data_IF_615436361107
#
_entry.id   IF_615436361107
#
_cell.length_a   1.000
_cell.length_b   1.000
_cell.length_c   1.000
_cell.angle_alpha   90.00
_cell.angle_beta   90.00
_cell.angle_gamma   90.00
#
_symmetry.space_group_name_H-M   'P 1'
#
loop_
_entity.id
_entity.type
_entity.pdbx_description
1 polymer ?
#
# COMPACT_ATOMS: atom_id res chain seq x y z
N UNK A 1 -51.97 -8.67 -7.15
CA UNK A 1 -50.53 -9.24 -7.19
C UNK A 1 -49.57 -8.38 -7.23
N UNK A 2 -48.81 -8.24 -5.65
CA UNK A 2 -47.50 -7.98 -5.27
C UNK A 2 -46.47 -8.60 -5.41
N UNK A 3 -45.77 -8.46 -6.55
CA UNK A 3 -44.49 -9.23 -6.93
C UNK A 3 -43.34 -9.19 -5.55
N UNK A 4 -43.23 -10.34 -5.40
CA UNK A 4 -42.62 -11.04 -4.43
C UNK A 4 -40.97 -10.49 -4.54
N UNK A 5 -40.25 -9.23 -4.28
CA UNK A 5 -38.05 -9.17 -4.58
C UNK A 5 -37.66 -10.58 -4.88
N UNK A 6 -37.03 -10.95 -5.78
CA UNK A 6 -36.23 -12.40 -6.58
C UNK A 6 -35.17 -12.21 -5.43
N UNK A 7 -34.82 -13.87 -5.20
CA UNK A 7 -33.84 -13.82 -4.39
C UNK A 7 -32.71 -13.58 -4.04
N UNK A 8 -32.07 -12.94 -5.06
CA UNK A 8 -30.70 -11.97 -5.17
C UNK A 8 -30.87 -10.67 -4.57
N UNK A 9 -32.09 -9.99 -4.79
CA UNK A 9 -32.10 -8.82 -3.39
C UNK A 9 -32.10 -9.16 -1.93
N UNK A 10 -32.64 -10.02 -1.63
CA UNK A 10 -32.92 -10.23 -0.21
C UNK A 10 -31.42 -10.97 0.51
N UNK A 11 -30.58 -11.85 -0.64
CA UNK A 11 -29.23 -11.70 -0.26
C UNK A 11 -28.15 -10.44 0.14
N UNK A 12 -28.63 -9.18 -0.14
CA UNK A 12 -27.87 -8.23 -0.79
C UNK A 12 -28.23 -7.29 0.54
N UNK A 13 -29.30 -7.57 0.49
CA UNK A 13 -29.94 -6.60 1.99
C UNK A 13 -29.42 -7.42 3.44
N UNK A 14 -29.94 -8.51 3.68
CA UNK A 14 -28.63 -9.42 4.29
C UNK A 14 -26.98 -9.12 4.85
N UNK A 15 -26.25 -9.04 3.14
CA UNK A 15 -25.40 -8.97 3.80
C UNK A 15 -24.53 -7.42 3.80
N UNK A 16 -25.21 -6.18 3.67
CA UNK A 16 -25.24 -4.92 4.18
C UNK A 16 -25.70 -5.08 5.41
N UNK A 17 -26.71 -5.87 5.93
CA UNK A 17 -27.24 -5.62 7.61
C UNK A 17 -25.95 -6.10 8.57
N UNK A 18 -25.42 -6.86 7.82
CA UNK A 18 -24.48 -8.16 8.52
C UNK A 18 -22.84 -7.06 8.68
N UNK A 19 -22.64 -5.85 7.10
CA UNK A 19 -21.43 -5.40 7.42
C UNK A 19 -21.68 -4.49 8.61
N UNK A 20 -23.20 -3.69 8.47
CA UNK A 20 -23.31 -2.60 9.39
C UNK A 20 -23.43 -3.05 10.89
N UNK A 21 -23.60 -4.07 11.10
CA UNK A 21 -23.47 -5.16 12.60
C UNK A 21 -22.01 -5.19 12.72
N UNK A 22 -21.00 -5.64 12.00
CA UNK A 22 -19.59 -5.91 12.19
C UNK A 22 -18.79 -4.42 12.53
N UNK A 23 -19.74 -3.51 11.65
CA UNK A 23 -19.02 -2.20 12.32
C UNK A 23 -19.40 -1.60 13.60
N UNK A 24 -20.36 -2.37 14.37
CA UNK A 24 -21.01 -1.58 15.79
C UNK A 24 -19.82 -2.80 16.67
N UNK A 25 -18.60 -2.94 16.79
CA UNK A 25 -17.67 -3.51 17.46
C UNK A 25 -18.28 -2.89 18.98
N UNK A 26 -17.64 -3.10 20.06
CA UNK A 26 -17.75 -2.21 21.85
C UNK A 26 -16.41 -1.36 21.45
N UNK A 27 -15.92 -0.14 21.66
CA UNK A 27 -15.29 0.76 21.10
C UNK A 27 -15.13 1.84 20.39
N UNK A 28 -16.49 1.62 19.27
CA UNK A 28 -16.00 2.12 17.58
C UNK A 28 -17.30 3.09 18.04
N UNK A 29 -16.80 4.81 17.33
CA UNK A 29 -17.74 5.55 17.75
C UNK A 29 -18.83 5.41 16.52
N UNK A 30 -20.00 5.20 17.15
CA UNK A 30 -21.35 5.54 16.25
C UNK A 30 -21.49 6.59 15.08
N UNK A 31 -21.98 6.35 13.67
CA UNK A 31 -21.58 7.77 12.48
C UNK A 31 -22.34 8.77 13.29
N UNK A 32 -23.24 8.88 14.16
CA UNK A 32 -24.36 10.07 14.34
C UNK A 32 -23.75 11.00 15.74
N UNK A 33 -22.76 10.38 16.16
CA UNK A 33 -21.87 11.41 17.03
C UNK A 33 -20.89 12.15 17.13
N UNK A 34 -20.30 12.33 15.54
CA UNK A 34 -19.41 13.08 15.01
C UNK A 34 -19.54 14.47 14.84
N UNK A 35 -20.58 15.15 15.79
CA UNK A 35 -20.91 16.81 15.76
C UNK A 35 -19.63 17.68 15.06
N UNK A 36 -17.95 17.05 14.53
CA UNK A 36 -17.02 18.08 13.70
C UNK A 36 -17.37 17.78 12.45
N UNK A 37 -18.16 17.30 12.06
CA UNK A 37 -18.41 16.91 10.25
C UNK A 37 -19.73 18.34 10.24
N UNK A 38 -20.69 18.67 10.73
CA UNK A 38 -21.47 19.70 10.59
C UNK A 38 -21.15 21.31 10.70
N UNK A 39 -20.38 21.56 10.80
CA UNK A 39 -19.40 22.99 10.94
C UNK A 39 -19.45 23.80 9.34
N UNK A 40 -19.66 22.61 8.44
CA UNK A 40 -18.99 23.10 6.63
C UNK A 40 -20.00 23.32 5.63
N UNK A 41 -21.26 23.85 6.10
CA UNK A 41 -22.00 23.57 5.54
C UNK A 41 -23.29 24.68 5.49
N UNK A 42 -22.92 25.60 6.36
CA UNK A 42 -23.81 26.26 6.05
C UNK A 42 -23.13 28.55 6.03
N UNK A 43 -22.51 29.13 5.16
CA UNK A 43 -22.48 30.43 5.15
C UNK A 43 -21.93 30.41 3.91
N UNK A 44 -22.67 30.74 2.88
CA UNK A 44 -21.74 31.17 1.35
C UNK A 44 -22.07 32.42 1.87
N UNK A 45 -21.16 33.43 1.67
CA UNK A 45 -20.93 34.67 1.39
C UNK A 45 -19.27 34.65 0.78
N UNK A 46 -19.24 35.18 -0.43
CA UNK A 46 -17.64 35.82 -0.97
C UNK A 46 -16.72 36.65 -0.46
N UNK A 47 -16.13 36.12 -0.54
CA UNK A 47 -14.33 36.66 -0.54
C UNK A 47 -13.67 37.13 -1.52
N UNK A 48 -13.61 38.57 -1.42
CA UNK A 48 -13.12 39.31 -2.45
C UNK A 48 -11.44 39.04 -2.88
N UNK A 49 -11.24 38.78 -3.90
CA UNK A 49 -9.84 39.09 -4.25
C UNK A 49 -9.04 40.36 -3.77
N UNK A 50 -8.15 40.54 -2.37
CA UNK A 50 -7.12 41.38 -2.92
C UNK A 50 -5.73 41.34 -3.20
N UNK A 51 -5.38 42.73 -4.10
CA UNK A 51 -4.23 42.53 -4.70
C UNK A 51 -3.35 42.04 -4.58
N UNK A 52 -1.86 41.91 -5.22
CA UNK A 52 -0.49 41.63 -5.08
C UNK A 52 -0.09 43.54 -4.94
N UNK A 53 1.07 42.82 -3.58
CA UNK A 53 1.40 44.25 -3.14
C UNK A 53 3.12 43.95 -3.48
N UNK A 54 3.49 45.22 -4.88
CA UNK A 54 5.05 45.49 -5.03
C UNK A 54 5.89 45.86 -4.02
N UNK A 55 7.03 45.10 -4.24
CA UNK A 55 7.83 45.52 -3.46
C UNK A 55 8.90 46.21 -4.24
N UNK A 56 8.98 47.33 -3.89
CA UNK A 56 9.83 48.35 -4.52
C UNK A 56 11.54 48.14 -4.13
N UNK A 57 12.22 48.13 -4.81
CA UNK A 57 14.02 49.01 -4.84
C UNK A 57 14.04 50.32 -4.26
N UNK A 58 14.97 50.13 -3.22
CA UNK A 58 15.78 51.49 -2.87
C UNK A 58 17.19 50.60 -2.83
N UNK A 59 17.23 51.64 -3.80
CA UNK A 59 19.03 52.08 -4.05
C UNK A 59 19.60 52.52 -3.12
N UNK A 60 20.86 52.85 -2.31
CA UNK A 60 22.05 53.62 -1.73
C UNK A 60 23.47 53.02 -1.69
N UNK A 61 23.81 53.81 -2.35
CA UNK A 61 24.76 54.42 -2.59
C UNK A 61 26.24 54.40 -1.48
N UNK A 62 27.34 53.81 -1.95
CA UNK A 62 28.80 54.44 -1.74
C UNK A 62 29.17 54.56 -0.56
N UNK A 63 30.29 54.02 -0.18
CA UNK A 63 31.80 53.92 0.97
C UNK A 63 32.44 53.00 0.92
N UNK A 64 33.53 53.39 0.22
CA UNK A 64 34.93 52.62 -0.19
C UNK A 64 35.80 53.63 1.10
N UNK A 65 36.88 52.94 1.60
CA UNK A 65 37.72 51.60 1.47
C UNK A 65 38.39 51.71 2.77
N UNK A 66 38.75 50.45 3.75
CA UNK A 66 39.73 50.07 4.51
C UNK A 66 40.24 48.75 4.77
N UNK A 67 41.57 48.79 3.82
CA UNK A 67 42.44 47.55 3.63
C UNK A 67 42.75 47.16 5.13
N UNK A 68 42.69 45.65 5.71
CA UNK A 68 43.30 44.86 6.36
C UNK A 68 43.49 43.79 6.59
N UNK A 69 44.82 43.36 6.24
CA UNK A 69 45.43 41.73 6.66
C UNK A 69 44.83 40.64 5.84
N UNK A 70 45.52 39.95 4.71
CA UNK A 70 45.28 38.35 4.57
C UNK A 70 45.85 37.88 6.28
N UNK A 71 44.55 36.82 6.88
CA UNK A 71 45.30 36.09 7.35
C UNK A 71 44.74 34.73 6.26
N UNK A 72 45.92 33.90 5.57
CA UNK A 72 45.34 32.67 5.12
C UNK A 72 44.93 31.50 6.09
N UNK A 73 43.78 31.39 6.54
CA UNK A 73 43.82 29.99 7.26
C UNK A 73 42.84 28.76 6.07
N UNK A 74 44.54 28.25 5.43
CA UNK A 74 44.06 27.06 5.03
C UNK A 74 43.12 26.24 5.63
N UNK A 75 41.98 26.21 5.15
CA UNK A 75 41.46 24.76 5.59
C UNK A 75 41.65 23.57 4.49
N UNK A 76 42.21 22.92 5.86
CA UNK A 76 42.38 22.06 5.61
C UNK A 76 40.92 20.81 4.84
N UNK A 77 41.29 20.92 3.65
CA UNK A 77 40.56 19.54 2.86
C UNK A 77 40.59 18.65 3.42
N UNK A 78 39.63 17.86 4.80
CA UNK A 78 39.49 16.75 4.93
C UNK A 78 38.95 15.31 3.34
N UNK A 79 39.69 14.56 3.21
CA UNK A 79 39.81 14.40 2.06
C UNK A 79 38.55 13.04 2.31
N UNK A 80 37.18 13.95 1.41
CA UNK A 80 36.29 13.07 1.16
C UNK A 80 36.63 11.39 0.41
N UNK A 81 36.34 10.46 1.66
CA UNK A 81 35.98 9.40 1.52
C UNK A 81 35.51 9.00 0.38
N UNK A 82 35.49 9.26 -1.13
CA UNK A 82 34.95 8.52 -2.01
C UNK A 82 35.00 7.20 -1.65
N UNK A 83 33.99 6.60 -1.54
CA UNK A 83 33.40 5.71 -1.51
C UNK A 83 33.79 4.77 -2.89
N UNK A 84 34.88 3.47 -2.52
CA UNK A 84 35.43 3.37 -4.21
C UNK A 84 33.84 2.34 -4.78
N UNK A 85 34.17 3.17 -6.14
CA UNK A 85 32.90 2.66 -7.17
C UNK A 85 33.09 1.17 -6.62
N UNK A 86 31.86 0.44 -6.63
CA UNK A 86 31.95 -0.99 -6.49
C UNK A 86 32.57 -1.39 -7.87
N UNK A 87 33.39 -2.21 -8.28
CA UNK A 87 33.41 -2.68 -9.40
C UNK A 87 32.41 -3.77 -9.92
N UNK A 88 32.26 -3.69 -11.33
CA UNK A 88 30.72 -4.69 -11.78
C UNK A 88 31.06 -5.79 -11.17
N UNK A 89 29.77 -6.38 -10.96
CA UNK A 89 30.10 -8.09 -10.45
C UNK A 89 30.65 -8.72 -11.63
N UNK A 90 30.94 -9.91 -10.81
CA UNK A 90 31.49 -11.17 -11.90
C UNK A 90 30.61 -11.85 -12.67
N UNK A 91 30.67 -12.15 -13.64
CA UNK A 91 29.99 -13.17 -14.72
C UNK A 91 29.25 -14.31 -13.97
N UNK A 92 29.65 -14.64 -13.33
CA UNK A 92 28.79 -15.47 -12.24
C UNK A 92 28.10 -15.25 -11.48
N UNK A 93 28.35 -14.10 -10.53
CA UNK A 93 27.01 -13.47 -10.35
C UNK A 93 26.07 -12.31 -10.81
N UNK A 94 26.55 -12.15 -12.27
CA UNK A 94 25.67 -11.42 -13.08
C UNK A 94 24.53 -12.50 -13.56
N UNK A 95 25.32 -14.23 -13.98
CA UNK A 95 24.20 -14.78 -14.19
C UNK A 95 22.97 -15.08 -12.95
N UNK A 96 24.02 -15.97 -11.70
CA UNK A 96 22.45 -15.68 -10.50
C UNK A 96 21.71 -14.15 -10.56
N UNK A 97 22.01 -13.29 -10.90
CA UNK A 97 21.37 -12.29 -10.87
C UNK A 97 20.30 -12.10 -12.23
N UNK A 98 20.24 -13.01 -12.89
CA UNK A 98 19.88 -13.15 -14.33
C UNK A 98 18.91 -14.31 -14.11
N UNK A 99 19.14 -14.85 -13.75
CA UNK A 99 18.05 -16.69 -13.01
C UNK A 99 17.17 -15.71 -12.02
N UNK A 100 17.44 -14.83 -10.81
CA UNK A 100 17.00 -14.17 -9.81
C UNK A 100 15.63 -13.45 -10.48
N UNK A 101 16.20 -12.86 -11.79
CA UNK A 101 15.14 -11.82 -12.78
C UNK A 101 13.58 -12.95 -13.29
N UNK A 102 14.38 -14.08 -13.83
CA UNK A 102 13.44 -14.97 -14.05
C UNK A 102 12.52 -15.81 -12.67
N UNK A 103 13.15 -15.57 -11.69
CA UNK A 103 12.30 -16.96 -10.68
C UNK A 103 11.07 -15.53 -10.04
N UNK A 104 11.83 -14.17 -9.83
CA UNK A 104 11.05 -12.74 -9.49
C UNK A 104 10.08 -13.20 -10.31
N UNK A 105 10.28 -12.89 -11.60
CA UNK A 105 8.84 -13.16 -12.79
C UNK A 105 8.00 -14.49 -12.94
N UNK A 106 8.57 -15.51 -12.13
CA UNK A 106 7.57 -16.37 -11.98
C UNK A 106 6.32 -16.12 -10.90
N UNK A 107 6.50 -15.51 -10.29
CA UNK A 107 5.24 -14.98 -9.41
C UNK A 107 4.29 -14.52 -10.09
N UNK A 108 4.25 -14.29 -11.31
CA UNK A 108 2.91 -14.36 -12.67
C UNK A 108 2.26 -15.66 -12.32
N UNK A 109 2.81 -16.50 -12.50
CA UNK A 109 2.32 -17.87 -12.51
C UNK A 109 1.85 -18.79 -11.34
N UNK A 110 2.25 -17.99 -10.39
CA UNK A 110 1.56 -18.36 -8.82
C UNK A 110 0.65 -17.92 -8.38
N UNK A 111 -0.51 -18.53 -8.55
CA UNK A 111 -2.06 -18.03 -7.90
C UNK A 111 -2.27 -18.01 -6.98
N UNK A 112 -2.92 -17.15 -6.06
CA UNK A 112 -3.59 -16.93 -5.25
C UNK A 112 -4.54 -17.73 -4.92
N UNK A 113 -3.64 -18.64 -4.14
CA UNK A 113 -4.48 -19.91 -3.46
C UNK A 113 -6.15 -20.11 -3.55
N UNK A 114 -5.79 -19.15 -2.39
CA UNK A 114 -7.38 -18.57 -1.81
C UNK A 114 -8.85 -18.32 -2.69
N UNK A 115 -8.68 -17.94 -3.82
CA UNK A 115 -9.65 -17.65 -4.06
C UNK A 115 -10.51 -19.02 -4.95
N UNK A 116 -9.40 -20.00 -5.03
CA UNK A 116 -10.41 -21.31 -4.84
C UNK A 116 -11.63 -21.58 -4.27
N UNK A 117 -11.38 -20.69 -3.27
CA UNK A 117 -12.37 -21.20 -2.17
C UNK A 117 -13.57 -20.26 -1.47
N UNK A 118 -12.98 -19.03 -2.54
CA UNK A 118 -13.94 -17.62 -2.51
C UNK A 118 -15.22 -18.09 -3.90
N UNK A 119 -14.55 -18.60 -4.99
CA UNK A 119 -15.46 -19.54 -5.83
C UNK A 119 -15.36 -18.27 -7.00
N UNK A 120 -14.76 -16.93 -6.89
CA UNK A 120 -14.59 -15.91 -7.65
C UNK A 120 -13.68 -15.29 -7.60
N UNK A 121 -13.33 -14.67 -8.64
CA UNK A 121 -11.85 -13.64 -9.03
C UNK A 121 -10.66 -14.52 -8.96
N UNK A 122 -10.01 -13.85 -9.39
CA UNK A 122 -8.08 -14.71 -9.40
C UNK A 122 -7.59 -13.35 -9.40
N UNK A 123 -6.11 -13.75 -9.01
CA UNK A 123 -5.01 -12.84 -8.59
C UNK A 123 -3.91 -13.79 -8.13
N UNK A 124 -2.88 -13.20 -9.32
CA UNK A 124 -1.47 -13.81 -9.07
C UNK A 124 -0.78 -13.25 -8.07
N UNK A 125 0.59 -13.70 -7.67
CA UNK A 125 1.39 -13.56 -5.90
C UNK A 125 1.79 -11.91 -6.91
N UNK A 126 2.23 -12.02 -8.29
CA UNK A 126 2.69 -10.86 -8.67
C UNK A 126 2.46 -9.55 -8.60
N UNK A 127 0.68 -9.53 -9.10
CA UNK A 127 -0.48 -8.55 -9.55
C UNK A 127 -0.41 -8.15 -7.61
N UNK A 128 -1.09 -8.99 -6.40
CA UNK A 128 -1.04 -8.30 -5.17
C UNK A 128 0.15 -8.25 -4.75
N UNK A 129 1.76 -8.11 -4.91
CA UNK A 129 2.62 -7.77 -4.58
C UNK A 129 3.19 -6.35 -4.99
N UNK A 130 2.76 -6.41 -6.06
CA UNK A 130 2.57 -4.95 -6.94
C UNK A 130 1.65 -3.91 -5.96
N UNK A 131 0.37 -4.15 -6.06
CA UNK A 131 -0.50 -3.54 -5.27
C UNK A 131 -0.47 -3.16 -3.58
N UNK A 132 0.22 -4.31 -3.02
CA UNK A 132 0.68 -4.05 -1.85
C UNK A 132 1.62 -2.99 -1.66
N UNK A 133 2.45 -2.97 -2.41
CA UNK A 133 4.01 -2.61 -2.51
C UNK A 133 3.38 -0.17 -2.01
N UNK A 134 2.00 -0.46 -3.76
CA UNK A 134 1.34 0.82 -3.87
C UNK A 134 0.35 0.84 -2.49
N UNK A 135 0.05 0.18 -1.63
CA UNK A 135 -0.37 0.17 -0.60
C UNK A 135 0.34 0.72 0.83
N UNK A 136 1.24 0.18 0.45
CA UNK A 136 2.57 0.03 1.34
C UNK A 136 3.13 1.81 1.58
N UNK A 137 3.46 2.24 0.53
CA UNK A 137 3.88 3.32 0.19
C UNK A 137 3.21 4.63 0.33
N UNK A 138 1.99 4.32 0.57
CA UNK A 138 0.68 4.76 0.49
C UNK A 138 0.63 5.02 2.57
N UNK A 139 0.49 4.03 2.74
CA UNK A 139 0.32 4.31 4.29
C UNK A 139 1.76 4.77 5.15
N UNK A 140 2.60 4.04 5.09
CA UNK A 140 3.74 4.95 5.30
C UNK A 140 4.03 6.51 5.17
N UNK A 141 3.62 6.97 3.55
CA UNK A 141 3.36 8.42 3.79
C UNK A 141 2.70 9.16 4.86
N UNK A 142 1.39 8.50 4.73
CA UNK A 142 0.26 8.51 6.01
C UNK A 142 0.41 8.39 7.69
N UNK A 143 1.52 7.73 7.86
CA UNK A 143 2.25 7.55 9.03
C UNK A 143 2.93 8.42 9.21
N UNK A 144 4.15 9.01 8.31
CA UNK A 144 5.19 9.61 8.48
C UNK A 144 6.60 8.81 9.25
N UNK A 145 6.58 7.19 8.43
CA UNK A 145 7.32 6.09 8.58
C UNK A 145 8.19 6.56 7.15
N UNK A 146 9.53 5.51 6.97
CA UNK A 146 10.01 4.85 5.90
C UNK A 146 9.44 4.66 4.51
N UNK A 147 8.43 5.10 3.40
CA UNK A 147 8.13 4.76 2.72
C UNK A 147 9.20 4.14 1.33
N UNK A 148 10.11 3.75 1.46
CA UNK A 148 11.01 3.57 0.85
C UNK A 148 11.51 1.89 1.44
N UNK A 149 11.42 1.61 2.53
CA UNK A 149 11.42 0.86 3.60
C UNK A 149 10.53 -0.30 3.60
N UNK A 150 9.23 0.63 3.81
CA UNK A 150 7.87 -0.46 3.65
C UNK A 150 7.70 -0.91 1.91
N UNK A 151 8.10 0.01 0.96
CA UNK A 151 7.66 -0.45 0.10
C UNK A 151 8.84 -1.76 -0.49
N UNK A 152 10.31 -1.82 -0.15
CA UNK A 152 10.56 -2.81 -0.31
C UNK A 152 10.15 -3.78 0.89
N UNK A 153 9.75 -3.73 2.12
CA UNK A 153 9.19 -4.97 2.71
C UNK A 153 8.11 -5.40 2.01
N UNK A 154 6.88 -4.56 1.55
CA UNK A 154 6.16 -4.97 0.75
C UNK A 154 6.52 -5.86 -0.94
N UNK A 155 7.42 -5.24 -1.32
CA UNK A 155 7.78 -6.07 -2.67
C UNK A 155 8.24 -7.22 -2.76
N UNK A 156 9.19 -7.90 -1.87
CA UNK A 156 9.97 -8.93 -1.64
C UNK A 156 8.94 -10.15 -0.60
N UNK A 157 8.02 -9.46 0.31
CA UNK A 157 7.75 -10.59 1.25
C UNK A 157 7.16 -11.59 0.86
N UNK A 158 6.81 -12.26 -0.26
CA UNK A 158 5.94 -13.14 -0.34
C UNK A 158 7.01 -13.29 -2.23
N UNK A 159 8.26 -13.33 -2.11
CA UNK A 159 9.05 -13.45 -2.99
C UNK A 159 9.51 -15.13 -3.13
N UNK A 160 9.47 -15.55 -1.98
CA UNK A 160 9.75 -17.39 -1.56
C UNK A 160 8.55 -18.30 -2.58
N UNK A 161 7.04 -17.82 -3.09
CA UNK A 161 6.45 -17.97 -3.08
C UNK A 161 6.41 -18.74 -4.56
N UNK A 162 7.11 -17.91 -5.30
CA UNK A 162 7.92 -18.83 -6.52
C UNK A 162 7.96 -20.06 -6.48
N UNK A 163 9.08 -20.49 -5.30
CA UNK A 163 9.32 -21.79 -5.15
C UNK A 163 8.01 -22.69 -4.15
N UNK A 164 7.51 -22.00 -3.08
CA UNK A 164 6.79 -22.23 -2.51
C UNK A 164 5.39 -22.39 -2.67
N UNK A 165 4.75 -21.49 -3.58
CA UNK A 165 3.58 -21.76 -3.92
C UNK A 165 2.64 -20.74 -2.67
N UNK A 166 1.45 -19.89 -2.92
CA UNK A 166 0.90 -19.33 -2.16
C UNK A 166 0.03 -20.41 -1.20
N UNK A 167 0.37 -20.64 -0.16
CA UNK A 167 -0.10 -21.56 0.76
C UNK A 167 -1.35 -20.38 1.31
N UNK A 168 -2.99 -21.23 1.34
CA UNK A 168 -4.25 -20.69 1.74
C UNK A 168 -4.27 -21.32 3.26
N UNK A 169 -4.85 -20.28 3.93
CA UNK A 169 -5.53 -21.00 5.39
C UNK A 169 -5.57 -22.66 5.37
N UNK A 170 -6.08 -23.47 4.62
CA UNK A 170 -6.28 -24.84 4.65
C UNK A 170 -5.39 -25.81 4.35
N UNK A 171 -4.21 -25.03 3.91
CA UNK A 171 -2.49 -25.24 3.76
C UNK A 171 -2.15 -25.56 4.63
N UNK A 172 -2.05 -24.11 5.47
CA UNK A 172 -1.05 -23.63 6.44
C UNK A 172 -1.91 -24.61 8.18
N UNK A 173 -3.18 -25.23 8.05
CA UNK A 173 -3.62 -25.90 8.69
C UNK A 173 -3.01 -27.51 9.12
N UNK A 174 -2.43 -27.69 7.73
CA UNK A 174 -1.76 -29.61 7.68
C UNK A 174 -0.06 -29.50 7.38
N UNK A 175 -0.02 -28.29 6.69
CA UNK A 175 1.06 -27.77 6.01
C UNK A 175 2.57 -27.18 6.62
N UNK A 176 3.21 -27.16 6.16
CA UNK A 176 4.24 -25.95 6.79
C UNK A 176 5.56 -26.01 5.91
N UNK A 177 5.73 -24.37 5.24
CA UNK A 177 6.79 -24.63 4.09
C UNK A 177 8.18 -23.79 5.19
N UNK A 178 9.10 -24.24 4.27
CA UNK A 178 10.35 -23.57 4.39
C UNK A 178 10.71 -22.30 3.89
N UNK A 179 9.92 -21.60 4.33
CA UNK A 179 9.40 -20.19 3.24
C UNK A 179 10.78 -19.29 3.44
N UNK A 180 11.68 -19.33 4.52
CA UNK A 180 13.12 -18.71 4.49
C UNK A 180 14.06 -19.30 3.75
N UNK A 181 14.10 -20.45 3.98
CA UNK A 181 15.40 -21.52 2.91
C UNK A 181 15.09 -21.13 1.48
N UNK A 182 13.84 -21.10 0.75
CA UNK A 182 13.25 -21.06 -0.57
C UNK A 182 13.66 -19.43 -0.30
N UNK A 183 13.78 -18.77 0.34
CA UNK A 183 14.12 -17.35 0.34
C UNK A 183 15.69 -17.08 -0.13
N UNK A 184 16.09 -17.73 0.60
CA UNK A 184 17.95 -17.99 0.64
C UNK A 184 18.16 -18.33 -0.19
N UNK A 185 17.83 -19.36 -0.55
CA UNK A 185 18.15 -20.36 -2.08
C UNK A 185 18.05 -19.38 -3.14
N UNK A 186 16.71 -18.41 -2.95
CA UNK A 186 16.28 -17.38 -4.38
C UNK A 186 17.30 -16.42 -4.42
N UNK A 187 18.09 -16.40 -3.29
CA UNK A 187 18.55 -14.58 -3.44
C UNK A 187 20.08 -15.30 -3.62
N UNK A 188 20.42 -16.40 -2.89
CA UNK A 188 21.95 -16.49 -2.79
C UNK A 188 22.93 -16.80 -4.10
N UNK A 189 24.05 -16.24 -4.20
CA UNK A 189 25.10 -15.39 -5.07
C UNK A 189 24.61 -13.97 -5.78
N UNK A 190 23.54 -13.65 -5.34
CA UNK A 190 23.36 -12.49 -5.86
C UNK A 190 24.25 -11.15 -5.69
N UNK A 191 24.28 -11.40 -4.31
CA UNK A 191 24.45 -10.17 -3.76
C UNK A 191 23.46 -8.99 -3.14
N UNK A 192 21.97 -9.24 -2.91
CA UNK A 192 21.21 -9.08 -2.26
C UNK A 192 20.50 -10.01 -1.29
N UNK A 193 21.32 -10.41 -0.64
CA UNK A 193 20.83 -12.08 0.31
C UNK A 193 20.43 -10.90 2.01
N UNK A 194 21.44 -10.18 1.93
CA UNK A 194 21.99 -9.50 3.89
C UNK A 194 20.50 -8.53 3.53
N UNK A 195 20.05 -7.77 2.11
CA UNK A 195 19.07 -6.69 2.25
C UNK A 195 17.39 -7.35 2.42
N UNK A 196 17.53 -8.52 1.57
CA UNK A 196 15.95 -9.10 0.99
C UNK A 196 15.69 -10.29 2.71
N UNK A 197 16.90 -10.88 3.17
CA UNK A 197 16.74 -11.80 4.36
C UNK A 197 16.24 -11.00 5.31
N UNK A 198 17.19 -9.88 6.01
CA UNK A 198 16.94 -8.63 7.11
C UNK A 198 15.62 -8.05 6.48
N UNK A 199 15.13 -7.88 5.88
CA UNK A 199 13.68 -7.15 5.35
C UNK A 199 12.55 -8.44 5.42
N UNK A 200 12.84 -9.81 4.87
CA UNK A 200 11.72 -10.92 5.46
C UNK A 200 11.64 -11.04 7.15
N UNK A 201 13.02 -11.02 7.51
CA UNK A 201 13.27 -11.32 9.12
C UNK A 201 12.59 -10.04 9.81
N UNK A 202 12.90 -8.84 9.73
CA UNK A 202 12.15 -8.07 10.15
C UNK A 202 10.45 -7.70 9.90
N UNK A 203 10.15 -7.95 8.61
CA UNK A 203 8.56 -8.63 8.75
C UNK A 203 8.31 -9.78 9.55
N UNK A 204 8.51 -10.73 9.57
CA UNK A 204 8.09 -11.89 10.53
C UNK A 204 8.25 -11.25 11.73
N UNK A 205 9.15 -10.60 12.52
CA UNK A 205 9.23 -10.14 13.63
C UNK A 205 7.80 -9.00 14.27
N UNK A 206 7.52 -8.11 12.98
CA UNK A 206 6.34 -7.03 13.08
C UNK A 206 6.69 -6.44 14.20
N UNK A 207 8.10 -5.99 14.64
CA UNK A 207 8.55 -4.96 15.96
C UNK A 207 8.69 -3.38 15.33
N UNK A 208 9.02 -3.13 13.83
CA UNK A 208 9.41 -1.82 12.94
C UNK A 208 7.68 -1.14 13.12
N UNK A 209 7.87 0.03 12.88
CA UNK A 209 6.42 0.45 12.41
C UNK A 209 6.54 0.23 10.63
N UNK A 210 7.60 -0.11 10.04
CA UNK A 210 7.46 0.10 8.62
C UNK A 210 6.70 -1.73 8.23
N UNK A 211 7.28 -2.74 9.15
CA UNK A 211 6.84 -4.47 9.27
C UNK A 211 5.51 -4.44 9.62
N UNK A 212 4.84 -3.48 10.17
CA UNK A 212 3.68 -3.33 10.71
C UNK A 212 2.84 -2.97 9.50
N UNK A 213 3.02 -1.72 9.06
CA UNK A 213 2.76 -1.15 7.69
C UNK A 213 2.49 -2.13 6.45
N UNK A 214 3.64 -2.57 6.53
CA UNK A 214 3.59 -3.58 5.07
C UNK A 214 2.57 -4.53 5.38
N UNK A 215 2.73 -5.51 7.05
CA UNK A 215 1.55 -5.86 7.11
C UNK A 215 0.06 -5.87 6.81
N UNK A 216 -0.35 -4.46 7.60
CA UNK A 216 -1.50 -4.07 6.90
C UNK A 216 -1.54 -3.77 5.35
N UNK A 217 -0.65 -3.37 4.73
CA UNK A 217 -0.79 -3.28 3.38
C UNK A 217 -0.81 -4.59 2.84
N UNK A 218 -0.54 -5.80 2.57
CA UNK A 218 -0.97 -7.16 2.10
C UNK A 218 -2.76 -7.22 2.56
N UNK A 219 -2.57 -7.27 4.48
CA UNK A 219 -4.02 -6.88 4.34
C UNK A 219 -5.24 -5.90 4.09
N UNK A 220 -4.56 -4.59 3.74
CA UNK A 220 -5.57 -3.85 2.90
C UNK A 220 -5.83 -4.37 1.45
N UNK A 221 -4.78 -5.21 1.06
CA UNK A 221 -4.72 -5.44 -0.80
C UNK A 221 -5.73 -6.61 -0.77
N UNK A 222 -5.66 -7.78 0.18
CA UNK A 222 -6.93 -8.70 0.44
C UNK A 222 -8.02 -7.81 0.50
N UNK A 223 -8.08 -6.69 1.71
CA UNK A 223 -9.84 -6.38 1.66
C UNK A 223 -10.08 -5.46 0.54
N UNK A 224 -9.74 -4.98 -0.97
CA UNK A 224 -9.48 -4.54 -1.46
C UNK A 224 -10.41 -5.54 -2.83
N UNK A 225 -9.60 -6.72 -2.91
CA UNK A 225 -10.16 -7.96 -3.67
C UNK A 225 -11.27 -8.54 -3.20
N UNK A 226 -11.50 -8.88 -2.10
CA UNK A 226 -13.02 -8.82 -1.25
C UNK A 226 -13.76 -7.84 -1.49
N UNK A 227 -13.74 -6.52 -1.59
CA UNK A 227 -14.80 -5.58 -1.17
C UNK A 227 -15.12 -5.35 -3.10
N UNK A 228 -14.32 -5.83 -4.52
CA UNK A 228 -14.63 -5.68 -5.33
C UNK A 228 -14.96 -7.02 -5.58
N UNK A 229 -14.75 -8.06 -5.51
CA UNK A 229 -15.93 -9.54 -5.31
C UNK A 229 -17.01 -9.60 -4.45
N UNK A 230 -17.01 -8.45 -3.75
CA UNK A 230 -18.64 -8.78 -2.93
C UNK A 230 -19.68 -7.23 -3.82
N UNK A 231 -19.24 -6.62 -4.09
CA UNK A 231 -19.51 -5.83 -5.08
C UNK A 231 -19.98 -6.28 -5.95
N UNK A 232 -19.16 -6.96 -6.77
CA UNK A 232 -19.50 -7.92 -8.15
C UNK A 232 -20.84 -8.78 -7.45
N UNK A 233 -21.31 -9.28 -6.56
CA UNK A 233 -22.22 -10.24 -5.88
C UNK A 233 -21.69 -11.49 -5.33
N UNK A 234 -20.67 -11.55 -5.26
CA UNK A 234 -20.22 -12.73 -3.96
C UNK A 234 -20.37 -12.67 -2.40
N UNK A 235 -21.29 -13.33 -1.87
CA UNK A 235 -21.82 -13.22 -0.81
C UNK A 235 -21.01 -13.34 0.22
N UNK A 236 -19.71 -14.16 -0.17
CA UNK A 236 -19.12 -15.76 0.43
C UNK A 236 -17.85 -14.11 1.16
N UNK A 237 -17.43 -13.29 -0.09
CA UNK A 237 -16.66 -12.54 0.20
C UNK A 237 -16.89 -11.80 1.65
N UNK A 238 -18.28 -11.48 2.21
CA UNK A 238 -18.29 -11.03 3.29
C UNK A 238 -17.93 -11.41 4.78
N UNK A 239 -18.15 -12.31 4.80
CA UNK A 239 -17.75 -13.12 5.76
C UNK A 239 -15.67 -13.34 6.03
N UNK A 240 -15.48 -13.45 4.90
CA UNK A 240 -13.93 -13.35 4.83
C UNK A 240 -13.57 -11.85 4.89
N UNK A 241 -14.26 -10.36 4.87
CA UNK A 241 -14.19 -9.55 4.93
C UNK A 241 -13.91 -9.02 6.23
N UNK A 242 -14.90 -9.40 7.39
CA UNK A 242 -15.09 -9.31 8.72
C UNK A 242 -13.67 -9.78 9.19
N UNK A 243 -13.62 -11.28 8.87
CA UNK A 243 -12.21 -11.38 9.35
C UNK A 243 -10.59 -10.65 8.98
N UNK A 244 -10.29 -10.22 7.62
CA UNK A 244 -9.50 -9.42 7.20
C UNK A 244 -9.40 -7.85 8.06
N UNK A 245 -10.72 -7.46 8.24
CA UNK A 245 -10.89 -6.09 8.83
C UNK A 245 -10.14 -6.35 10.09
N UNK A 246 -10.57 -6.85 10.95
CA UNK A 246 -9.82 -7.61 12.48
C UNK A 246 -8.12 -7.21 12.65
N UNK A 247 -7.34 -7.58 11.76
CA UNK A 247 -5.97 -8.33 11.50
C UNK A 247 -5.27 -6.60 11.22
N UNK A 248 -6.25 -5.60 10.66
CA UNK A 248 -5.54 -4.18 10.46
C UNK A 248 -4.85 -4.00 12.03
N UNK A 249 -3.58 -3.04 12.36
CA UNK A 249 -3.19 -2.93 13.26
C UNK A 249 -3.09 -1.17 13.35
N UNK A 250 -2.49 -0.85 12.30
CA UNK A 250 -2.11 0.65 12.16
C UNK A 250 -3.54 1.88 11.68
N UNK A 251 -3.81 2.78 12.65
CA UNK A 251 -4.99 4.03 12.63
C UNK A 251 -5.35 4.17 11.32
N UNK A 252 -4.02 4.30 10.01
CA UNK A 252 -4.12 4.70 9.42
C UNK A 252 -5.00 3.27 8.15
N UNK A 253 -4.70 2.39 8.30
CA UNK A 253 -4.69 1.26 7.43
C UNK A 253 -6.66 1.16 7.97
N UNK A 254 -7.31 1.44 8.98
CA UNK A 254 -8.01 1.24 9.82
C UNK A 254 -9.14 2.44 9.08
N UNK A 255 -8.76 3.37 8.92
CA UNK A 255 -9.48 4.62 8.51
C UNK A 255 -9.53 4.20 6.66
N UNK A 256 -8.23 3.92 5.57
CA UNK A 256 -8.67 3.51 4.86
C UNK A 256 -9.58 2.60 4.27
N UNK A 257 -9.57 1.34 5.33
CA UNK A 257 -10.52 0.01 5.41
C UNK A 257 -12.09 0.77 5.66
N UNK A 258 -12.21 1.84 6.39
CA UNK A 258 -13.76 2.07 6.41
C UNK A 258 -13.96 2.54 4.97
N UNK A 259 -12.83 3.64 4.22
CA UNK A 259 -13.74 3.88 3.33
C UNK A 259 -13.69 3.41 2.21
N UNK A 260 -12.99 2.44 1.72
CA UNK A 260 -12.78 1.00 0.60
C UNK A 260 -14.26 0.62 0.95
N UNK A 261 -14.33 0.10 2.31
CA UNK A 261 -15.74 -0.56 2.23
C UNK A 261 -16.95 -0.09 2.04
N UNK A 262 -16.94 1.70 2.10
CA UNK A 262 -18.26 1.99 1.48
C UNK A 262 -17.97 2.88 0.28
N UNK A 263 -16.88 2.32 -0.49
CA UNK A 263 -16.82 3.11 -2.00
C UNK A 263 -16.56 1.35 -3.04
N UNK A 264 -17.62 2.35 -3.78
CA UNK A 264 -18.13 0.63 -4.90
C UNK A 264 -16.74 1.15 -5.91
N UNK A 265 -16.18 -0.37 -5.74
CA UNK A 265 -14.63 -0.77 -6.63
C UNK A 265 -14.67 -0.29 -8.01
N UNK A 266 -15.74 0.46 -8.95
CA UNK A 266 -15.85 0.48 -10.26
C UNK A 266 -15.71 2.30 -10.26
N UNK A 267 -16.02 2.94 -9.27
CA UNK A 267 -16.10 4.38 -8.88
C UNK A 267 -14.98 5.00 -9.35
N UNK A 268 -13.76 4.67 -9.46
CA UNK A 268 -12.35 5.03 -10.33
C UNK A 268 -12.41 5.65 -11.28
N UNK A 269 -13.04 4.68 -12.22
CA UNK A 269 -13.09 4.84 -13.42
C UNK A 269 -14.64 5.42 -14.22
N UNK A 270 -15.55 4.67 -13.58
CA UNK A 270 -17.39 4.85 -13.95
C UNK A 270 -17.94 6.07 -12.91
N UNK A 271 -17.39 5.98 -11.97
CA UNK A 271 -18.05 6.82 -11.11
C UNK A 271 -18.25 8.37 -11.06
N UNK A 272 -16.67 8.85 -11.43
CA UNK A 272 -16.11 9.87 -11.69
C UNK A 272 -16.22 10.93 -13.27
N UNK A 273 -16.34 9.62 -14.06
CA UNK A 273 -16.41 10.32 -15.40
C UNK A 273 -17.92 11.29 -15.86
N UNK A 274 -17.99 11.87 -16.54
CA UNK A 274 -19.29 12.46 -16.99
C UNK A 274 -19.85 11.24 -17.76
N UNK A 275 -21.20 11.20 -17.60
CA UNK A 275 -21.93 9.52 -18.10
C UNK A 275 -22.31 9.85 -19.70
N UNK A 276 -22.24 11.06 -19.88
CA UNK A 276 -22.69 11.56 -21.26
C UNK A 276 -21.71 11.93 -22.08
N UNK A 277 -20.20 11.28 -21.58
CA UNK A 277 -19.17 10.69 -22.25
C UNK A 277 -19.49 9.28 -23.00
N UNK A 278 -20.34 8.60 -22.29
CA UNK A 278 -19.97 6.94 -22.64
C UNK A 278 -21.57 6.82 -23.65
N UNK A 279 -22.31 8.43 -23.70
CA UNK A 279 -23.22 7.76 -24.66
C UNK A 279 -22.85 8.60 -25.88
N UNK A 280 -22.40 9.89 -25.96
CA UNK A 280 -21.92 10.85 -26.80
C UNK A 280 -20.88 10.26 -28.02
N UNK A 281 -19.76 9.37 -26.91
CA UNK A 281 -17.90 9.16 -27.75
C UNK A 281 -17.52 10.51 -27.76
N UNK A 282 -18.02 11.86 -27.28
CA UNK A 282 -16.91 12.72 -27.85
C UNK A 282 -16.53 13.43 -26.94
#
# INVERSE_FOLDING_TARGET
YKRQPSLPQRALLRSKARLGKAMALPGWPSPENNTACRRLGKDGKGLSMARAGQFSHKSATEGAPRSIHEETHMAQDSPNKSTPAAGLPDEQQLERITDFFHEAGHLRHTPRSGYAFLGSGSENVAEHSYRTSVIGYTLARLAGADAARVTFLCLFHDLHEARTGDFNYVNHRYDTCRDRDALQDAVDGTGLEQDILAGWDELQERRSLEARLAHDADQLDLICNLKAELDKGNRFAADWLESAVKRLRSPQARALCEVILRTDHNRWWYGRVDKKWWVDRK
#
